data_IF_063786317853
#
_entry.id   IF_063786317853
#
_cell.length_a   1.000
_cell.length_b   1.000
_cell.length_c   1.000
_cell.angle_alpha   90.00
_cell.angle_beta   90.00
_cell.angle_gamma   90.00
#
_symmetry.space_group_name_H-M   'P 1'
#
loop_
_entity.id
_entity.type
_entity.pdbx_description
1 polymer ?
#
# COMPACT_ATOMS: atom_id res chain seq x y z
N UNK A 1 17.56 30.54 -10.62
CA UNK A 1 16.27 30.18 -10.63
C UNK A 1 16.43 29.07 -10.23
N UNK A 2 15.50 28.96 -9.00
CA UNK A 2 15.35 27.95 -8.03
C UNK A 2 14.73 26.74 -8.97
N UNK A 3 15.04 25.37 -9.57
CA UNK A 3 14.16 24.32 -10.03
C UNK A 3 13.27 24.30 -8.40
N UNK A 4 11.95 24.44 -8.59
CA UNK A 4 10.88 23.77 -7.69
C UNK A 4 10.11 22.70 -9.12
N UNK A 5 11.51 21.52 -8.55
CA UNK A 5 11.29 20.21 -8.70
C UNK A 5 8.97 20.10 -8.13
N UNK A 6 8.23 20.63 -8.90
CA UNK A 6 7.09 19.87 -8.86
C UNK A 6 7.06 18.46 -8.32
N UNK A 7 7.02 18.13 -7.63
CA UNK A 7 6.82 16.51 -6.83
C UNK A 7 5.52 16.16 -7.95
N UNK A 8 5.46 15.55 -8.71
CA UNK A 8 4.32 14.36 -9.42
C UNK A 8 3.34 14.32 -8.77
N UNK A 9 2.40 14.54 -9.01
CA UNK A 9 0.60 14.63 -8.45
C UNK A 9 0.34 12.63 -8.18
N UNK A 10 1.08 12.04 -8.78
CA UNK A 10 0.74 10.65 -8.50
C UNK A 10 2.09 10.12 -9.09
N UNK A 11 2.86 9.39 -8.10
CA UNK A 11 3.91 8.20 -8.66
C UNK A 11 3.92 6.94 -8.08
N UNK A 12 4.66 6.02 -9.10
CA UNK A 12 4.37 4.52 -8.62
C UNK A 12 5.84 4.15 -8.47
N UNK A 13 6.51 3.16 -7.41
CA UNK A 13 7.72 2.80 -7.66
C UNK A 13 7.70 1.71 -6.86
N UNK A 14 8.56 0.63 -7.35
CA UNK A 14 8.58 -0.99 -7.23
C UNK A 14 10.20 -0.94 -6.25
N UNK A 15 10.42 -0.73 -5.14
CA UNK A 15 11.65 -1.17 -4.48
C UNK A 15 11.87 -2.35 -4.46
N UNK A 16 13.25 -2.92 -4.91
CA UNK A 16 13.64 -4.13 -4.87
C UNK A 16 14.39 -3.87 -3.70
N UNK A 17 14.62 -4.88 -2.79
CA UNK A 17 15.48 -5.11 -1.73
C UNK A 17 16.44 -6.14 -1.76
N UNK A 18 17.74 -5.70 -2.57
CA UNK A 18 18.71 -7.08 -2.58
C UNK A 18 19.44 -7.25 -1.14
N UNK A 19 18.73 -8.71 -1.05
CA UNK A 19 19.77 -9.68 -0.04
C UNK A 19 20.30 -9.21 1.24
N UNK A 20 19.26 -9.42 2.37
CA UNK A 20 20.13 -9.47 3.66
C UNK A 20 21.28 -10.44 3.71
N UNK A 21 22.15 -10.04 4.49
CA UNK A 21 23.05 -11.30 5.11
C UNK A 21 22.77 -12.78 5.55
N UNK A 22 21.39 -12.76 5.63
CA UNK A 22 20.94 -14.37 6.01
C UNK A 22 20.02 -15.07 5.07
N UNK A 23 20.10 -14.51 3.87
CA UNK A 23 19.65 -15.30 2.73
C UNK A 23 18.07 -15.45 2.53
N UNK A 24 17.41 -14.86 3.49
CA UNK A 24 16.17 -14.82 3.30
C UNK A 24 15.53 -13.56 2.77
N UNK A 25 15.00 -14.49 1.75
CA UNK A 25 13.62 -13.72 0.60
C UNK A 25 13.63 -12.04 0.26
N UNK A 26 13.98 -11.73 -0.81
CA UNK A 26 13.22 -10.97 -2.09
C UNK A 26 11.90 -10.60 -1.77
N UNK A 27 11.55 -9.25 -0.94
CA UNK A 27 10.31 -8.24 -1.19
C UNK A 27 10.06 -7.44 -2.21
N UNK A 28 9.35 -7.19 -2.83
CA UNK A 28 9.17 -6.19 -3.76
C UNK A 28 7.97 -5.64 -3.24
N UNK A 29 8.54 -4.18 -2.83
CA UNK A 29 7.89 -3.42 -2.22
C UNK A 29 7.01 -2.30 -3.39
N UNK A 30 5.51 -2.01 -3.26
CA UNK A 30 5.52 -0.96 -3.93
C UNK A 30 4.88 -0.02 -3.06
N UNK A 31 4.83 0.78 -3.95
CA UNK A 31 5.02 2.58 -2.82
C UNK A 31 3.82 3.55 -4.33
N UNK A 32 2.90 3.68 -3.74
CA UNK A 32 2.08 4.59 -4.28
C UNK A 32 2.12 5.98 -3.90
N UNK A 33 2.43 6.86 -4.20
CA UNK A 33 1.87 8.44 -3.74
C UNK A 33 1.05 9.29 -4.89
N UNK A 34 0.19 9.66 -3.87
CA UNK A 34 -1.15 11.02 -4.20
C UNK A 34 -0.92 12.00 -3.36
N UNK A 35 -0.69 13.16 -4.35
CA UNK A 35 -0.78 14.36 -4.00
C UNK A 35 -2.54 15.36 -4.42
N UNK A 36 -3.14 15.49 -3.17
CA UNK A 36 -4.38 15.39 -3.48
C UNK A 36 -4.90 16.18 -2.05
N UNK A 37 -5.80 17.57 -2.72
CA UNK A 37 -6.22 18.54 -1.26
C UNK A 37 -4.99 18.67 -0.51
N UNK A 38 -3.74 19.18 -0.54
CA UNK A 38 -2.91 19.57 0.19
C UNK A 38 -2.12 17.89 1.06
N UNK A 39 -2.59 17.09 1.09
CA UNK A 39 -2.33 15.99 1.84
C UNK A 39 -1.25 15.18 0.93
N UNK A 40 -0.91 14.23 1.07
CA UNK A 40 0.47 13.03 0.02
C UNK A 40 -0.28 11.47 0.73
N UNK A 41 -0.60 10.89 0.30
CA UNK A 41 -0.97 9.98 0.58
C UNK A 41 -0.29 8.59 0.06
N UNK A 42 0.79 7.91 0.91
CA UNK A 42 1.46 6.89 0.66
C UNK A 42 1.13 5.49 1.08
N UNK A 43 1.05 4.31 0.00
CA UNK A 43 0.24 3.08 0.41
C UNK A 43 1.74 2.07 0.53
N UNK A 44 2.13 1.48 1.76
CA UNK A 44 3.25 0.39 1.19
C UNK A 44 2.48 -1.01 1.02
N UNK A 45 2.88 -1.61 0.10
CA UNK A 45 2.66 -3.21 -0.19
C UNK A 45 3.28 -3.98 0.61
N UNK A 46 2.97 -5.39 1.10
CA UNK A 46 3.29 -6.49 1.85
C UNK A 46 3.75 -7.30 1.43
N UNK A 47 5.30 -7.21 1.69
CA UNK A 47 6.63 -7.98 1.10
C UNK A 47 5.79 -9.46 1.26
N UNK A 48 5.68 -10.40 0.18
CA UNK A 48 5.14 -11.81 0.81
C UNK A 48 5.60 -12.78 2.12
N UNK A 49 4.40 -12.34 2.79
CA UNK A 49 4.22 -13.04 4.07
C UNK A 49 3.76 -11.99 5.57
N UNK A 50 3.80 -10.73 4.51
CA UNK A 50 2.70 -9.39 5.77
C UNK A 50 1.54 -9.72 5.15
N UNK A 51 0.57 -10.08 6.07
CA UNK A 51 -1.14 -9.43 6.05
C UNK A 51 -1.55 -8.26 6.05
N UNK A 52 -0.51 -6.99 5.58
CA UNK A 52 -0.92 -5.86 6.02
C UNK A 52 -0.32 -4.68 5.00
N UNK A 53 -1.09 -4.18 4.54
CA UNK A 53 -0.78 -2.91 4.52
C UNK A 53 -0.23 -1.96 4.86
N UNK A 54 -0.09 -0.84 4.80
CA UNK A 54 -0.11 0.35 5.55
C UNK A 54 -0.42 1.87 4.78
N UNK A 55 -1.07 2.48 5.26
CA UNK A 55 -1.29 3.86 4.48
C UNK A 55 -1.14 5.27 5.29
N UNK A 56 -0.05 5.42 5.08
CA UNK A 56 0.35 6.22 5.97
C UNK A 56 -0.37 8.08 5.13
N UNK A 57 -0.16 9.01 6.02
CA UNK A 57 -1.25 10.42 5.75
C UNK A 57 -3.17 10.30 5.66
N UNK A 58 -3.20 8.91 6.28
CA UNK A 58 -4.48 8.85 6.10
C UNK A 58 -5.35 8.50 7.22
N UNK A 59 -6.33 8.96 7.94
CA UNK A 59 -7.09 7.98 8.95
C UNK A 59 -7.08 6.79 8.91
N UNK A 60 -6.90 5.70 7.43
CA UNK A 60 -6.65 4.46 7.21
C UNK A 60 -5.90 3.86 8.03
N UNK A 61 -5.83 2.71 8.73
CA UNK A 61 -5.06 2.20 9.35
C UNK A 61 -4.29 0.76 9.33
N UNK A 62 -5.21 0.07 8.59
CA UNK A 62 -4.77 -0.70 7.44
C UNK A 62 -5.30 -1.49 6.74
N UNK A 63 -4.82 -2.60 5.72
CA UNK A 63 -5.20 -3.48 5.07
C UNK A 63 -4.87 -4.49 5.29
N UNK A 64 -5.77 -5.51 5.84
CA UNK A 64 -5.65 -6.67 6.25
C UNK A 64 -6.11 -8.18 5.13
N UNK A 65 -6.01 -9.12 4.83
CA UNK A 65 -6.46 -10.51 4.60
C UNK A 65 -7.79 -10.91 5.48
N UNK A 66 -9.02 -10.29 4.71
CA UNK A 66 -10.09 -10.76 5.71
C UNK A 66 -10.45 -12.07 6.34
N UNK A 67 -11.00 -12.53 7.58
CA UNK A 67 -11.05 -13.66 8.29
C UNK A 67 -12.43 -13.65 8.57
N UNK A 68 -13.26 -14.65 8.72
CA UNK A 68 -14.31 -15.34 8.94
C UNK A 68 -14.75 -14.79 10.40
N UNK A 69 -15.90 -14.80 10.84
CA UNK A 69 -15.62 -14.56 12.63
C UNK A 69 -15.29 -15.84 13.07
N UNK A 70 -14.68 -17.11 12.46
CA UNK A 70 -14.41 -18.02 12.96
C UNK A 70 -12.74 -17.81 13.00
N UNK A 71 -12.41 -17.09 12.47
CA UNK A 71 -11.10 -16.80 12.03
C UNK A 71 -10.24 -17.52 10.73
N UNK A 72 -11.18 -18.50 10.07
CA UNK A 72 -10.86 -18.67 8.58
C UNK A 72 -10.66 -17.28 7.48
N UNK A 73 -8.84 -17.77 7.09
CA UNK A 73 -8.61 -16.68 5.91
C UNK A 73 -9.30 -16.61 4.88
N UNK A 74 -10.07 -15.75 4.35
CA UNK A 74 -10.70 -15.17 2.87
C UNK A 74 -9.80 -15.71 1.54
N UNK A 75 -9.85 -15.68 0.23
CA UNK A 75 -9.17 -15.57 -0.87
C UNK A 75 -7.38 -14.63 0.03
N UNK A 76 -6.33 -14.11 -0.59
CA UNK A 76 -5.34 -13.50 -0.59
C UNK A 76 -5.98 -12.11 -0.95
N UNK A 77 -6.68 -12.09 -2.21
CA UNK A 77 -7.15 -11.12 -3.00
C UNK A 77 -7.96 -10.25 -2.26
N UNK A 78 -8.78 -10.72 -0.96
CA UNK A 78 -10.27 -10.31 0.01
C UNK A 78 -9.39 -9.90 1.10
N UNK A 79 -10.00 -8.50 1.05
CA UNK A 79 -8.99 -7.38 2.04
C UNK A 79 -10.34 -6.64 2.66
N UNK A 80 -9.60 -6.67 3.93
CA UNK A 80 -10.66 -5.80 4.67
C UNK A 80 -9.57 -4.52 5.29
N UNK A 81 -10.02 -3.25 4.57
CA UNK A 81 -10.25 -2.22 4.94
C UNK A 81 -10.17 -1.48 6.13
N UNK A 82 -9.56 -1.16 6.95
CA UNK A 82 -9.88 0.09 8.04
C UNK A 82 -9.74 1.18 8.19
N UNK A 83 -10.76 2.08 8.08
CA UNK A 83 -10.43 3.45 7.50
C UNK A 83 -11.27 4.12 8.99
N UNK A 84 -11.01 5.44 9.33
CA UNK A 84 -11.20 6.36 10.16
C UNK A 84 -12.61 7.16 9.38
N UNK A 85 -13.44 7.81 10.43
CA UNK A 85 -14.46 8.23 9.82
C UNK A 85 -14.26 9.50 8.60
N UNK A 86 -12.97 10.44 8.83
CA UNK A 86 -12.40 11.74 7.79
C UNK A 86 -12.09 10.65 6.68
N UNK A 87 -11.36 9.64 6.34
CA UNK A 87 -10.85 9.02 5.44
C UNK A 87 -11.42 9.17 4.15
N UNK A 88 -10.86 9.21 3.02
CA UNK A 88 -11.70 9.66 1.89
C UNK A 88 -11.79 7.77 1.17
N UNK A 89 -13.04 7.18 1.21
CA UNK A 89 -12.85 5.88 0.82
C UNK A 89 -12.70 5.43 -0.28
N UNK A 90 -12.54 6.44 -1.39
CA UNK A 90 -12.63 6.00 -2.93
C UNK A 90 -11.19 6.11 -3.04
N UNK A 91 -10.54 6.85 -2.55
CA UNK A 91 -9.03 7.29 -2.72
C UNK A 91 -8.26 6.26 -2.10
N UNK A 92 -8.71 6.01 -0.66
CA UNK A 92 -7.93 4.64 -0.32
C UNK A 92 -7.97 3.37 -1.31
N UNK A 93 -9.53 2.91 -1.76
CA UNK A 93 -9.75 1.93 -2.39
C UNK A 93 -8.69 2.31 -3.54
N UNK A 94 -8.73 2.92 -4.42
CA UNK A 94 -7.88 3.16 -5.53
C UNK A 94 -6.40 2.80 -5.36
N UNK A 95 -5.52 3.18 -3.71
CA UNK A 95 -4.52 2.96 -4.04
C UNK A 95 -4.16 1.37 -3.48
N UNK A 96 -5.00 1.07 -2.98
CA UNK A 96 -5.05 -0.62 -2.62
C UNK A 96 -4.89 -1.31 -4.05
N UNK A 97 -5.53 -0.91 -4.90
CA UNK A 97 -6.34 -1.76 -6.13
C UNK A 97 -4.70 -1.52 -6.96
N UNK A 98 -4.09 -0.34 -6.62
CA UNK A 98 -3.02 -0.44 -7.56
C UNK A 98 -1.94 -1.00 -6.94
N UNK A 99 -1.89 -1.10 -5.54
CA UNK A 99 -0.72 -1.85 -5.28
C UNK A 99 -1.07 -3.45 -5.24
N UNK A 100 -2.61 -3.68 -5.21
CA UNK A 100 -2.64 -5.22 -5.45
C UNK A 100 -2.50 -5.47 -7.11
N UNK A 101 -2.62 -4.76 -8.27
CA UNK A 101 -2.37 -4.97 -9.66
C UNK A 101 -0.54 -4.97 -10.03
N UNK A 102 0.49 -4.03 -8.86
CA UNK A 102 1.59 -3.97 -8.66
C UNK A 102 2.31 -5.32 -8.55
N UNK A 103 1.49 -5.94 -7.58
CA UNK A 103 1.62 -6.62 -6.53
C UNK A 103 1.47 -8.06 -7.43
N UNK A 104 0.42 -8.25 -8.26
CA UNK A 104 0.28 -9.38 -9.16
C UNK A 104 1.44 -9.34 -10.05
N UNK A 105 1.83 -8.41 -10.88
CA UNK A 105 3.10 -7.94 -11.53
C UNK A 105 4.30 -8.40 -11.03
N UNK A 106 4.79 -9.12 -10.01
CA UNK A 106 5.57 -9.56 -9.46
C UNK A 106 5.85 -11.58 -9.61
#
# INVERSE_FOLDING_TARGET
>A
TSSFQQEPWFSVRKEHRILNKDGRRHGSRAIVRVAADGKAYTIDGASRGSEYYRVSDSDARAVRRKRTASGVALGEDVLTLMMGPAADRLLVVGLVVVCGLLSRCI
#
